data_IF_331960221134
#
_entry.id   IF_331960221134
#
_cell.length_a   1.000
_cell.length_b   1.000
_cell.length_c   1.000
_cell.angle_alpha   90.00
_cell.angle_beta   90.00
_cell.angle_gamma   90.00
#
_symmetry.space_group_name_H-M   'P 1'
#
loop_
_entity.id
_entity.type
_entity.pdbx_description
1 polymer ?
#
# COMPACT_ATOMS: atom_id res chain seq x y z
N UNK A 1 9.39 19.98 -22.31
CA UNK A 1 8.92 20.32 -21.44
C UNK A 1 9.43 19.30 -20.47
N UNK A 2 9.05 19.97 -18.88
CA UNK A 2 9.52 19.25 -17.92
C UNK A 2 8.07 18.00 -17.71
N UNK A 3 8.92 16.57 -18.04
CA UNK A 3 7.32 15.90 -17.38
C UNK A 3 7.67 15.47 -16.48
N UNK A 4 8.32 15.69 -14.92
CA UNK A 4 8.43 15.67 -13.92
C UNK A 4 7.89 16.67 -13.27
N UNK A 5 7.85 17.72 -13.47
CA UNK A 5 6.45 19.03 -13.52
C UNK A 5 5.42 19.22 -14.01
N UNK A 6 4.98 18.27 -14.93
CA UNK A 6 3.53 18.17 -15.09
C UNK A 6 3.41 17.01 -14.02
N UNK A 7 4.11 15.83 -13.85
CA UNK A 7 3.16 15.08 -13.38
C UNK A 7 3.24 15.44 -12.09
N UNK A 8 3.57 16.38 -11.18
CA UNK A 8 3.70 17.33 -10.01
C UNK A 8 2.47 18.06 -10.19
N UNK A 9 2.41 18.32 -11.11
CA UNK A 9 1.16 19.46 -10.96
C UNK A 9 -0.37 18.86 -11.02
N UNK A 10 -0.39 17.85 -11.55
CA UNK A 10 -1.31 16.83 -12.17
C UNK A 10 -1.76 16.39 -10.79
N UNK A 11 -0.99 15.80 -9.88
CA UNK A 11 -0.99 15.13 -8.77
C UNK A 11 -1.50 16.50 -7.30
N UNK A 12 -0.86 17.43 -7.46
CA UNK A 12 -1.22 18.72 -6.61
C UNK A 12 -2.67 19.21 -7.11
N UNK A 13 -3.07 19.18 -8.32
CA UNK A 13 -4.61 20.11 -8.60
C UNK A 13 -5.54 18.48 -8.48
N UNK A 14 -5.09 17.37 -8.52
CA UNK A 14 -5.82 15.96 -8.17
C UNK A 14 -6.27 16.19 -6.81
N UNK A 15 -5.12 16.28 -5.90
CA UNK A 15 -5.84 16.17 -4.21
C UNK A 15 -5.13 17.17 -3.18
N UNK A 16 -5.15 18.34 -4.02
CA UNK A 16 -4.26 19.58 -3.09
C UNK A 16 -3.37 19.48 -1.95
N UNK A 17 -2.44 18.04 -2.26
CA UNK A 17 -1.55 17.44 -1.20
C UNK A 17 -0.69 19.38 -1.49
N UNK A 18 0.76 19.31 -0.45
CA UNK A 18 1.80 19.90 -0.11
C UNK A 18 2.95 19.45 -1.33
N UNK A 19 3.63 20.14 -1.35
CA UNK A 19 4.98 19.79 -2.51
C UNK A 19 5.86 18.57 -1.86
N UNK A 20 5.76 17.84 -0.42
CA UNK A 20 6.26 17.10 -0.07
C UNK A 20 5.61 15.53 -0.05
N UNK A 21 4.12 15.50 0.19
CA UNK A 21 3.31 14.73 -0.03
C UNK A 21 3.06 14.38 -1.59
N UNK A 22 3.50 14.86 -2.46
CA UNK A 22 3.21 14.94 -3.87
C UNK A 22 4.68 14.41 -4.24
N UNK A 23 5.72 14.69 -3.96
CA UNK A 23 7.39 14.18 -4.21
C UNK A 23 7.32 12.77 -4.06
N UNK A 24 6.57 12.50 -2.33
CA UNK A 24 6.37 11.01 -2.22
C UNK A 24 5.50 10.56 -2.79
N UNK A 25 4.46 10.71 -3.35
CA UNK A 25 3.08 10.15 -4.08
C UNK A 25 4.12 9.78 -5.35
N UNK A 26 4.46 10.84 -5.72
CA UNK A 26 5.29 10.66 -7.53
C UNK A 26 6.21 9.61 -7.37
N UNK A 27 7.07 9.27 -6.13
CA UNK A 27 7.87 7.98 -5.80
C UNK A 27 7.22 7.01 -5.86
N UNK A 28 6.28 6.92 -5.24
CA UNK A 28 5.20 5.32 -5.10
C UNK A 28 4.82 5.31 -6.23
N UNK A 29 4.36 6.07 -6.93
CA UNK A 29 3.73 5.53 -8.45
C UNK A 29 5.42 5.05 -9.21
N UNK A 30 5.93 6.03 -9.33
CA UNK A 30 7.40 5.48 -10.13
C UNK A 30 7.56 3.92 -9.35
N UNK A 31 7.92 3.84 -8.17
CA UNK A 31 8.23 2.84 -7.39
C UNK A 31 7.06 1.27 -7.80
N UNK A 32 5.66 1.39 -8.05
CA UNK A 32 4.89 0.76 -8.68
C UNK A 32 4.45 0.72 -10.38
N UNK A 33 5.66 1.02 -10.87
CA UNK A 33 5.79 1.17 -12.40
C UNK A 33 4.49 1.65 -12.71
N UNK A 34 3.59 2.44 -12.02
CA UNK A 34 2.40 3.42 -12.62
C UNK A 34 3.02 4.67 -13.08
N UNK A 35 4.16 5.07 -13.37
CA UNK A 35 4.42 6.01 -13.59
C UNK A 35 6.16 5.74 -14.98
N UNK A 36 6.03 4.69 -16.02
CA UNK A 36 6.87 4.70 -16.70
C UNK A 36 6.25 6.03 -17.88
N UNK A 37 7.03 6.57 -17.53
CA UNK A 37 7.14 8.46 -18.24
C UNK A 37 5.83 9.19 -18.49
N UNK A 38 4.93 9.13 -18.35
CA UNK A 38 3.84 10.55 -18.86
C UNK A 38 2.56 10.41 -18.43
N UNK A 39 2.56 11.28 -17.37
CA UNK A 39 1.22 11.84 -16.53
C UNK A 39 1.12 13.12 -17.82
N UNK A 40 1.27 12.86 -18.96
CA UNK A 40 1.25 14.07 -19.54
C UNK A 40 -0.25 14.34 -20.26
N UNK A 41 -0.25 15.77 -20.47
CA UNK A 41 -1.91 16.40 -20.72
C UNK A 41 -1.99 16.27 -22.51
N UNK A 42 -1.69 15.77 -22.91
CA UNK A 42 -1.39 16.21 -24.97
C UNK A 42 -1.39 15.10 -25.28
N UNK A 43 -2.64 13.80 -25.10
CA UNK A 43 -3.22 13.47 -26.27
C UNK A 43 -4.21 11.87 -25.60
N UNK A 44 -5.13 11.57 -26.67
CA UNK A 44 -6.27 11.11 -26.60
C UNK A 44 -5.88 9.29 -26.91
N UNK A 45 -4.84 9.15 -26.49
CA UNK A 45 -4.49 7.60 -26.56
C UNK A 45 -4.74 7.23 -24.95
N UNK A 46 -4.10 5.77 -25.20
CA UNK A 46 -4.20 4.91 -23.66
C UNK A 46 -3.62 5.49 -22.41
N UNK A 47 -3.36 6.72 -22.08
CA UNK A 47 -2.73 7.73 -21.46
C UNK A 47 -4.04 8.16 -20.12
N UNK A 48 -4.97 8.25 -20.87
CA UNK A 48 -6.23 8.92 -19.91
C UNK A 48 -6.88 7.42 -18.63
N UNK A 49 -6.02 6.23 -19.10
CA UNK A 49 -6.03 5.02 -18.11
C UNK A 49 -5.05 5.43 -16.96
N UNK A 50 -3.75 5.62 -17.49
CA UNK A 50 -2.70 6.02 -16.77
C UNK A 50 -3.35 7.15 -15.60
N UNK A 51 -3.95 8.01 -16.36
CA UNK A 51 -3.83 9.16 -15.21
C UNK A 51 -5.56 8.88 -14.38
N UNK A 52 -6.31 7.79 -14.73
CA UNK A 52 -7.17 7.44 -13.87
C UNK A 52 -6.74 6.50 -13.32
N UNK A 53 -6.05 5.27 -13.75
CA UNK A 53 -5.07 4.60 -12.92
C UNK A 53 -4.21 5.27 -11.36
N UNK A 54 -3.22 6.56 -11.99
CA UNK A 54 -3.15 7.22 -11.13
C UNK A 54 -4.16 8.06 -10.16
N UNK A 55 -5.29 8.33 -10.38
CA UNK A 55 -6.31 8.87 -9.94
C UNK A 55 -6.73 7.92 -8.51
N UNK A 56 -7.01 6.18 -8.88
CA UNK A 56 -7.54 5.57 -8.05
C UNK A 56 -6.45 5.72 -7.01
N UNK A 57 -5.05 5.62 -7.33
CA UNK A 57 -4.37 5.38 -6.70
C UNK A 57 -3.74 6.76 -5.53
N UNK A 58 -3.78 7.59 -6.14
CA UNK A 58 -3.98 8.81 -5.74
C UNK A 58 -4.77 8.89 -3.80
N UNK A 59 -5.76 8.48 -4.17
CA UNK A 59 -6.83 8.45 -2.76
C UNK A 59 -6.44 7.45 -2.15
N UNK A 60 -5.50 6.09 -2.37
CA UNK A 60 -5.59 5.25 -1.57
C UNK A 60 -4.17 5.32 -1.00
N UNK A 61 -3.54 6.65 -1.50
CA UNK A 61 -2.21 7.34 -0.30
C UNK A 61 -2.34 8.44 0.12
N UNK A 62 -3.66 8.36 0.51
CA UNK A 62 -4.03 10.00 1.44
C UNK A 62 -3.49 9.84 3.03
N UNK A 63 -3.32 8.72 3.16
CA UNK A 63 -2.18 8.65 4.61
C UNK A 63 -0.24 9.24 4.12
N UNK A 64 -0.22 9.13 2.98
CA UNK A 64 1.14 9.81 2.74
C UNK A 64 1.10 11.57 2.78
N UNK A 65 -0.05 12.55 2.95
CA UNK A 65 -0.68 13.60 3.02
C UNK A 65 -0.58 13.85 4.83
N UNK A 66 0.33 14.49 5.19
CA UNK A 66 0.21 15.17 6.38
C UNK A 66 1.00 14.02 7.43
N UNK A 67 0.73 14.85 8.82
CA UNK A 67 1.08 14.01 9.71
C UNK A 67 -0.37 13.97 11.10
N UNK A 68 -0.49 12.45 10.76
CA UNK A 68 -1.74 11.80 11.87
C UNK A 68 -1.91 12.56 13.47
N UNK A 69 -0.59 12.71 14.00
CA UNK A 69 -0.73 12.94 15.63
C UNK A 69 -0.44 11.79 16.13
N UNK A 70 -0.68 10.43 15.23
CA UNK A 70 -0.90 9.34 16.49
C UNK A 70 0.98 9.07 16.87
N UNK A 71 1.10 8.35 17.79
CA UNK A 71 2.66 8.26 18.63
C UNK A 71 3.08 6.73 17.77
N UNK A 72 3.67 7.48 17.23
CA UNK A 72 4.83 5.79 16.27
C UNK A 72 5.36 4.75 17.19
N UNK A 73 5.62 5.00 18.40
CA UNK A 73 5.61 3.67 19.17
C UNK A 73 4.43 3.18 19.81
N UNK A 74 3.40 3.23 20.06
CA UNK A 74 2.74 2.78 20.24
C UNK A 74 2.23 1.84 19.29
N UNK A 75 1.91 2.71 18.19
CA UNK A 75 1.82 2.08 16.95
C UNK A 75 2.53 0.34 16.37
N UNK A 76 4.14 0.92 16.65
CA UNK A 76 4.58 -0.04 16.21
C UNK A 76 4.71 -1.28 17.57
N UNK A 77 4.13 -1.00 18.48
CA UNK A 77 3.57 -2.25 19.43
C UNK A 77 2.56 -3.22 18.62
N UNK A 78 1.36 -2.36 18.06
CA UNK A 78 0.52 -3.13 17.15
C UNK A 78 1.12 -3.25 16.36
N UNK A 79 1.70 -2.69 15.49
CA UNK A 79 2.73 -4.14 14.08
C UNK A 79 3.00 -5.03 14.94
N UNK A 80 3.92 -5.12 15.71
CA UNK A 80 4.40 -6.36 16.11
C UNK A 80 3.82 -7.42 16.91
N UNK A 81 2.70 -6.96 17.27
CA UNK A 81 1.23 -7.93 17.74
C UNK A 81 0.55 -8.51 16.23
N UNK A 82 0.33 -7.88 15.36
CA UNK A 82 -0.48 -7.98 14.43
C UNK A 82 0.95 -8.68 13.55
N UNK A 83 1.80 -8.74 13.49
CA UNK A 83 2.86 -9.12 12.60
C UNK A 83 2.98 -10.72 13.28
N UNK A 84 3.01 -10.79 15.04
CA UNK A 84 3.03 -12.65 15.49
C UNK A 84 1.26 -13.15 15.13
N UNK A 85 0.51 -12.29 14.89
CA UNK A 85 -0.75 -12.96 14.51
C UNK A 85 -0.65 -13.58 13.00
N UNK A 86 -0.24 -13.05 12.07
CA UNK A 86 0.31 -13.44 10.79
C UNK A 86 0.93 -14.43 10.75
N UNK A 87 1.95 -14.43 11.54
CA UNK A 87 3.08 -15.54 11.60
C UNK A 87 2.23 -16.78 12.52
N UNK A 88 1.50 -16.68 13.32
CA UNK A 88 0.64 -17.56 13.82
C UNK A 88 -0.03 -18.50 13.11
N UNK A 89 -1.32 -17.65 11.86
CA UNK A 89 -1.93 -18.08 11.06
C UNK A 89 -1.21 -18.54 10.42
N UNK A 90 -0.59 -18.01 9.42
CA UNK A 90 0.83 -18.98 8.53
C UNK A 90 1.20 -20.59 8.94
N UNK A 91 1.99 -20.28 10.29
CA UNK A 91 2.28 -21.45 11.01
C UNK A 91 1.21 -22.50 11.15
N UNK A 92 -0.14 -22.65 11.50
CA UNK A 92 -1.41 -23.32 11.91
C UNK A 92 -1.91 -23.85 10.13
N UNK A 93 -1.62 -22.67 9.21
CA UNK A 93 -1.86 -23.32 7.80
C UNK A 93 -1.08 -24.46 7.38
N UNK A 94 0.14 -23.84 7.89
CA UNK A 94 1.34 -24.84 7.56
C UNK A 94 1.26 -26.52 8.18
N UNK A 95 0.78 -26.18 9.45
CA UNK A 95 0.41 -27.64 10.49
C UNK A 95 -0.48 -28.08 9.46
N UNK A 96 -1.85 -27.51 8.86
CA UNK A 96 -2.91 -28.15 8.79
C UNK A 96 -2.70 -28.82 7.39
N UNK A 97 -1.82 -28.15 6.74
CA UNK A 97 -1.12 -28.87 5.19
C UNK A 97 -0.50 -29.95 5.55
N UNK A 98 0.56 -30.22 6.69
CA UNK A 98 1.54 -30.79 6.53
C UNK A 98 0.56 -32.76 7.49
N UNK A 99 -0.48 -32.13 8.31
CA UNK A 99 -1.51 -32.91 9.16
C UNK A 99 -2.52 -33.97 8.28
N UNK A 100 -2.88 -33.06 7.10
CA UNK A 100 -3.93 -33.25 6.23
C UNK A 100 -5.22 -32.62 6.81
N UNK A 101 -5.50 -32.41 7.98
CA UNK A 101 -6.39 -32.15 8.94
C UNK A 101 -6.82 -30.50 8.58
N UNK A 102 -7.60 -30.07 8.68
CA UNK A 102 -7.92 -28.37 8.17
C UNK A 102 -8.74 -27.92 6.80
N UNK A 103 -9.29 -26.43 6.95
CA UNK A 103 -9.84 -26.02 5.32
C UNK A 103 -8.77 -25.14 5.17
N UNK A 104 -8.01 -25.61 3.68
CA UNK A 104 -7.06 -24.85 3.14
C UNK A 104 -8.09 -23.00 3.37
N UNK A 105 -9.51 -23.02 2.79
CA UNK A 105 -10.20 -22.07 2.80
C UNK A 105 -10.27 -20.95 3.66
N UNK A 106 -10.07 -21.94 4.76
CA UNK A 106 -10.40 -21.04 6.37
C UNK A 106 -9.18 -20.92 6.72
N UNK A 107 -7.78 -21.30 6.05
CA UNK A 107 -6.55 -21.05 6.64
C UNK A 107 -5.93 -19.94 5.68
N UNK A 108 -7.07 -19.94 4.31
CA UNK A 108 -6.29 -18.65 3.39
C UNK A 108 -6.87 -17.46 3.75
N UNK A 109 -8.25 -17.57 4.53
CA UNK A 109 -9.41 -16.45 5.29
C UNK A 109 -8.38 -15.80 5.60
N UNK A 110 -7.88 -16.56 6.89
CA UNK A 110 -7.12 -16.03 8.15
C UNK A 110 -6.13 -15.21 7.95
N UNK A 111 -5.10 -16.03 7.12
CA UNK A 111 -3.38 -15.30 6.46
C UNK A 111 -4.28 -13.91 5.70
N UNK A 112 -5.51 -13.73 4.84
CA UNK A 112 -5.35 -12.31 4.29
C UNK A 112 -5.96 -11.63 5.48
N UNK A 113 -7.13 -12.15 6.14
CA UNK A 113 -7.57 -11.03 7.22
C UNK A 113 -6.13 -10.34 8.09
N UNK A 114 -5.52 -11.11 8.54
CA UNK A 114 -4.41 -11.28 9.12
C UNK A 114 -3.12 -10.06 8.37
N UNK A 115 -2.93 -10.23 7.06
CA UNK A 115 -2.40 -9.20 6.22
C UNK A 115 -3.13 -8.15 6.10
N UNK A 116 -3.93 -7.89 5.92
CA UNK A 116 -4.58 -6.52 5.97
C UNK A 116 -4.85 -6.26 6.68
N UNK A 117 -5.05 -6.43 7.97
CA UNK A 117 -4.92 -5.78 9.66
C UNK A 117 -3.47 -4.98 9.58
N UNK A 118 -2.32 -5.47 9.40
CA UNK A 118 -1.42 -5.87 9.08
C UNK A 118 -0.71 -4.43 8.29
N UNK A 119 -1.11 -4.37 6.95
CA UNK A 119 -0.90 -3.75 6.04
C UNK A 119 -1.54 -1.88 6.34
N UNK A 120 -2.39 -2.36 7.07
CA UNK A 120 -3.36 -0.74 7.62
C UNK A 120 -2.94 -0.25 8.75
N UNK A 121 -2.05 -1.14 9.97
CA UNK A 121 -1.32 -0.63 10.44
C UNK A 121 -0.29 0.09 10.24
N UNK A 122 0.46 -0.66 8.77
CA UNK A 122 1.93 0.27 8.27
C UNK A 122 1.08 1.38 7.48
N UNK A 123 -0.13 1.33 7.11
CA UNK A 123 -0.55 2.82 6.65
C UNK A 123 -0.94 3.83 7.92
N UNK A 124 -0.99 3.48 8.43
CA UNK A 124 -1.47 4.36 9.97
C UNK A 124 -0.07 4.61 10.54
N UNK A 125 1.02 3.97 11.13
CA UNK A 125 2.76 4.16 11.14
C UNK A 125 3.21 4.89 9.88
N UNK A 126 2.62 5.08 8.64
CA UNK A 126 3.36 5.64 7.35
C UNK A 126 2.40 7.12 7.70
N UNK A 127 1.22 7.61 8.08
CA UNK A 127 0.15 8.36 8.44
C UNK A 127 1.04 9.33 9.89
N UNK A 128 1.58 8.45 10.63
CA UNK A 128 2.54 9.28 11.90
C UNK A 128 3.83 9.21 11.76
N UNK A 129 4.34 9.19 10.56
CA UNK A 129 5.75 9.69 10.20
C UNK A 129 5.94 10.46 9.86
N UNK A 130 6.72 11.88 10.40
CA UNK A 130 7.06 13.04 9.89
C UNK A 130 8.12 13.30 8.89
N UNK A 131 8.70 12.04 9.24
CA UNK A 131 10.32 11.73 8.01
C UNK A 131 9.85 11.38 7.00
N UNK A 132 9.90 11.85 5.32
CA UNK A 132 9.48 11.54 4.58
C UNK A 132 10.01 9.87 3.91
N UNK A 133 11.35 9.71 4.21
CA UNK A 133 11.62 7.99 3.92
C UNK A 133 11.37 7.08 4.95
N UNK A 134 11.01 7.55 6.20
CA UNK A 134 10.30 6.57 7.24
C UNK A 134 8.80 6.41 6.32
N UNK A 135 8.21 7.31 5.77
CA UNK A 135 6.73 7.47 5.45
C UNK A 135 6.51 6.32 4.28
N UNK A 136 7.39 6.40 3.74
CA UNK A 136 7.67 5.65 2.27
C UNK A 136 8.33 3.91 2.80
N UNK A 137 9.34 4.16 3.28
CA UNK A 137 9.41 2.88 3.76
C UNK A 137 8.17 2.01 4.61
N UNK A 138 7.68 2.64 5.09
CA UNK A 138 6.33 2.07 5.77
C UNK A 138 5.37 2.16 5.00
N UNK A 139 4.62 2.87 3.90
CA UNK A 139 3.76 2.72 2.89
C UNK A 139 4.36 1.66 1.87
N UNK A 140 5.81 0.96 1.42
CA UNK A 140 5.90 0.00 0.69
C UNK A 140 6.07 -1.44 1.58
N UNK A 141 5.97 -1.12 2.95
CA UNK A 141 5.95 -1.91 3.82
C UNK A 141 4.12 -2.58 4.14
N UNK A 142 3.28 -1.69 3.76
CA UNK A 142 1.64 -1.88 3.84
C UNK A 142 1.92 -2.81 2.68
N UNK A 143 2.06 -1.92 1.16
CA UNK A 143 1.75 -2.81 0.00
C UNK A 143 2.16 -3.69 -0.27
N UNK A 144 2.83 -4.30 0.40
CA UNK A 144 3.66 -5.54 0.08
C UNK A 144 2.50 -6.50 1.24
N UNK A 145 2.40 -6.35 1.96
CA UNK A 145 0.94 -7.15 3.13
C UNK A 145 0.18 -6.86 2.03
N UNK A 146 -0.60 -6.06 1.61
CA UNK A 146 -1.89 -5.73 0.78
C UNK A 146 -1.55 -6.85 -0.46
N UNK A 147 -0.40 -7.46 -0.65
CA UNK A 147 -0.26 -8.18 -2.43
C UNK A 147 -0.61 -9.53 -1.56
N UNK A 148 -0.35 -9.59 -0.55
CA UNK A 148 -0.23 -11.46 0.07
C UNK A 148 -1.17 -11.60 0.54
N UNK A 149 -2.06 -10.05 0.91
CA UNK A 149 -3.61 -10.43 1.35
C UNK A 149 -4.30 -11.18 0.02
N UNK A 150 -4.14 -10.27 -1.25
CA UNK A 150 -4.71 -10.39 -2.40
C UNK A 150 -4.19 -11.93 -3.10
N UNK A 151 -3.15 -12.37 -2.69
CA UNK A 151 -2.73 -13.57 -3.36
C UNK A 151 -3.13 -14.72 -3.31
N UNK A 152 -4.22 -14.52 -1.47
CA UNK A 152 -4.62 -15.40 -0.81
C UNK A 152 -5.86 -15.76 -1.39
N UNK A 153 -6.01 -14.27 -2.23
CA UNK A 153 -7.37 -14.19 -2.81
C UNK A 153 -7.71 -15.08 -4.27
N UNK A 154 -6.52 -14.86 -5.37
CA UNK A 154 -6.60 -15.59 -6.14
C UNK A 154 -6.40 -17.14 -6.37
N UNK A 155 -6.08 -17.94 -5.44
CA UNK A 155 -5.67 -18.94 -5.00
C UNK A 155 -7.37 -19.72 -4.70
N UNK A 156 -8.28 -19.16 -4.33
CA UNK A 156 -9.98 -19.18 -4.15
C UNK A 156 -10.67 -19.52 -5.58
N UNK A 157 -10.14 -18.61 -6.55
CA UNK A 157 -10.80 -18.48 -8.15
C UNK A 157 -10.00 -19.97 -9.60
N UNK A 158 -9.34 -20.42 -8.95
CA UNK A 158 -8.31 -21.37 -10.11
C UNK A 158 -8.37 -22.42 -9.36
#
# INVERSE_FOLDING_TARGET
>A
MDHEAEARAFIADTTGWDGEAVDLALTVLRDEGTNDYHLDAKTGGPIGDIREKARRRLAEMSHLHGVSGEDPGALWLEVQQASADLMKAKSRAYANFKSGYGSPEDDAVAIEAAAHALATLWRRMAAAQAEPWRKLAAHHTASRFDSVARTAQHRKRG
#
